data_IF_888806797265
#
_entry.id   IF_888806797265
#
_cell.length_a   1.000
_cell.length_b   1.000
_cell.length_c   1.000
_cell.angle_alpha   90.00
_cell.angle_beta   90.00
_cell.angle_gamma   90.00
#
_symmetry.space_group_name_H-M   'P 1'
#
loop_
_entity.id
_entity.type
_entity.pdbx_description
1 polymer ?
#
# COMPACT_ATOMS: atom_id res chain seq x y z
N UNK A 1 -18.11 3.77 -12.14
CA UNK A 1 -17.48 2.84 -13.46
C UNK A 1 -17.76 1.56 -12.12
N UNK A 2 -18.55 0.63 -12.42
CA UNK A 2 -18.55 -0.74 -12.19
C UNK A 2 -18.67 -2.16 -13.09
N UNK A 3 -19.13 -3.46 -12.66
CA UNK A 3 -18.80 -4.36 -13.87
C UNK A 3 -19.46 -4.06 -14.85
N UNK A 4 -20.75 -3.72 -15.03
CA UNK A 4 -21.80 -3.19 -16.55
C UNK A 4 -20.84 -2.86 -17.45
N UNK A 5 -19.52 -1.93 -16.77
CA UNK A 5 -18.97 -0.84 -18.28
C UNK A 5 -17.50 -1.89 -18.62
N UNK A 6 -17.76 -3.00 -17.85
CA UNK A 6 -16.06 -3.86 -18.16
C UNK A 6 -17.16 -5.13 -19.06
N UNK A 7 -18.24 -5.57 -19.42
CA UNK A 7 -18.73 -6.12 -20.43
C UNK A 7 -17.90 -6.25 -21.70
N UNK A 8 -17.64 -4.87 -22.10
CA UNK A 8 -17.32 -5.05 -23.55
C UNK A 8 -16.35 -5.72 -23.61
N UNK A 9 -15.71 -5.77 -23.13
CA UNK A 9 -14.24 -6.27 -23.04
C UNK A 9 -13.84 -8.00 -22.96
N UNK A 10 -15.16 -8.76 -22.01
CA UNK A 10 -15.43 -10.21 -22.01
C UNK A 10 -14.36 -11.16 -21.24
N UNK A 11 -13.81 -11.90 -21.83
CA UNK A 11 -12.68 -12.38 -21.01
C UNK A 11 -11.44 -11.59 -20.65
N UNK A 12 -11.49 -10.34 -21.32
CA UNK A 12 -10.06 -10.07 -20.75
C UNK A 12 -10.55 -8.86 -20.00
N UNK A 13 -11.72 -8.63 -19.20
CA UNK A 13 -12.38 -7.47 -17.94
C UNK A 13 -11.21 -7.49 -17.00
N UNK A 14 -10.86 -9.06 -16.47
CA UNK A 14 -10.44 -9.21 -15.43
C UNK A 14 -8.91 -9.00 -15.00
N UNK A 15 -8.08 -8.52 -16.61
CA UNK A 15 -6.97 -8.47 -16.46
C UNK A 15 -6.65 -7.01 -16.63
N UNK A 16 -7.72 -6.10 -17.05
CA UNK A 16 -8.04 -4.27 -17.19
C UNK A 16 -8.37 -3.52 -15.74
N UNK A 17 -9.35 -4.30 -15.53
CA UNK A 17 -9.75 -3.62 -13.90
C UNK A 17 -10.74 -4.91 -12.90
N UNK A 18 -10.03 -4.56 -11.64
CA UNK A 18 -10.54 -5.92 -10.77
C UNK A 18 -12.30 -5.94 -10.77
N UNK A 19 -13.00 -7.21 -10.70
CA UNK A 19 -14.59 -6.85 -10.68
C UNK A 19 -14.95 -5.99 -9.06
N UNK A 20 -16.06 -5.35 -9.34
CA UNK A 20 -16.58 -4.51 -8.03
C UNK A 20 -16.30 -5.47 -6.88
N UNK A 21 -16.62 -6.66 -6.79
CA UNK A 21 -16.79 -7.03 -5.47
C UNK A 21 -15.17 -7.20 -4.50
N UNK A 22 -14.19 -7.57 -5.26
CA UNK A 22 -13.14 -7.54 -5.27
C UNK A 22 -12.53 -6.32 -4.63
N UNK A 23 -12.77 -5.11 -5.53
CA UNK A 23 -12.59 -3.47 -5.56
C UNK A 23 -13.34 -3.38 -3.78
N UNK A 24 -14.18 -3.82 -3.81
CA UNK A 24 -14.84 -3.30 -1.98
C UNK A 24 -14.31 -3.44 -0.94
N UNK A 25 -14.11 -5.24 -1.41
CA UNK A 25 -13.55 -6.08 -0.29
C UNK A 25 -12.47 -5.62 -0.17
N UNK A 26 -11.62 -5.05 -0.88
CA UNK A 26 -10.16 -4.31 -0.81
C UNK A 26 -10.17 -2.87 0.11
N UNK A 27 -11.17 -2.21 -0.48
CA UNK A 27 -10.94 -0.79 0.33
C UNK A 27 -11.61 -0.73 1.54
N UNK A 28 -12.39 -1.74 1.78
CA UNK A 28 -13.06 -1.55 2.94
C UNK A 28 -11.73 -2.66 4.28
N UNK A 29 -10.81 -2.80 3.60
CA UNK A 29 -9.66 -3.67 4.62
C UNK A 29 -9.28 -2.30 5.89
N UNK A 30 -9.73 -3.24 7.20
CA UNK A 30 -8.68 -2.25 8.33
C UNK A 30 -7.43 -1.65 7.88
N UNK A 31 -7.59 -0.64 7.87
CA UNK A 31 -5.94 0.50 7.98
C UNK A 31 -5.60 1.30 9.03
N UNK A 32 -4.88 1.31 9.86
CA UNK A 32 -4.04 2.40 10.93
C UNK A 32 -3.25 3.64 9.82
N UNK A 33 -3.77 4.85 9.51
CA UNK A 33 -2.99 5.59 8.53
C UNK A 33 -1.49 5.99 9.64
N UNK A 34 -1.47 5.52 11.24
CA UNK A 34 -0.55 6.38 11.61
C UNK A 34 0.54 5.36 11.82
N UNK A 35 0.16 3.73 11.85
CA UNK A 35 1.09 2.94 11.76
C UNK A 35 1.62 2.12 10.40
N UNK A 36 0.62 2.30 9.53
CA UNK A 36 0.90 1.28 8.35
C UNK A 36 1.98 2.39 7.31
N UNK A 37 3.21 1.68 6.93
CA UNK A 37 4.44 2.46 6.82
C UNK A 37 5.04 1.65 5.50
N UNK A 38 5.80 1.87 4.71
CA UNK A 38 6.89 1.44 3.80
C UNK A 38 8.14 2.07 5.00
N UNK A 39 9.32 1.06 4.85
CA UNK A 39 10.06 1.08 5.83
C UNK A 39 11.54 0.54 3.82
N UNK A 40 12.75 1.25 4.31
CA UNK A 40 13.99 0.37 3.54
C UNK A 40 14.28 -0.89 3.95
N UNK A 41 14.71 -1.62 3.07
CA UNK A 41 15.00 -3.01 2.93
C UNK A 41 16.37 -3.23 2.05
N UNK A 42 17.34 -3.97 2.30
CA UNK A 42 18.80 -4.12 1.99
C UNK A 42 18.67 -4.76 0.60
N UNK A 43 17.60 -5.73 0.56
CA UNK A 43 17.14 -7.42 0.06
C UNK A 43 15.73 -6.63 -1.35
N UNK A 44 15.37 -5.74 -0.74
CA UNK A 44 14.07 -5.64 -1.70
C UNK A 44 13.32 -3.82 -1.68
N UNK A 45 14.71 -2.94 -1.60
CA UNK A 45 14.37 -1.92 -1.63
C UNK A 45 13.46 -1.30 -0.83
N UNK A 46 12.31 -1.76 -0.47
CA UNK A 46 11.02 -1.18 0.52
C UNK A 46 10.28 -2.47 0.74
N UNK A 47 9.61 -2.15 2.06
CA UNK A 47 8.87 -3.70 2.69
C UNK A 47 7.61 -2.77 3.33
N UNK A 48 6.77 -3.36 3.62
CA UNK A 48 5.82 -2.90 4.13
C UNK A 48 5.38 -3.40 5.42
N UNK A 49 5.19 -2.38 6.42
CA UNK A 49 5.24 -3.04 8.16
C UNK A 49 4.62 -2.13 8.68
N UNK A 50 4.47 -2.20 10.02
CA UNK A 50 3.81 -1.57 11.22
C UNK A 50 4.59 -1.34 12.30
N UNK A 51 4.26 0.20 12.40
CA UNK A 51 5.39 1.15 12.78
C UNK A 51 4.90 0.78 14.54
N UNK A 52 5.92 0.46 15.55
CA UNK A 52 6.05 0.02 16.84
C UNK A 52 6.03 1.05 17.85
N UNK A 53 6.98 1.76 17.55
CA UNK A 53 7.55 3.30 18.09
C UNK A 53 8.46 3.71 17.62
N UNK A 54 9.08 4.99 17.63
CA UNK A 54 9.69 6.13 17.39
C UNK A 54 10.59 6.49 18.77
N UNK A 55 12.04 6.64 19.10
CA UNK A 55 12.73 7.19 20.21
C UNK A 55 14.00 8.10 19.21
N UNK A 56 14.31 8.77 19.20
CA UNK A 56 15.83 9.30 19.33
C UNK A 56 16.16 8.81 17.81
N UNK A 57 15.73 9.14 17.04
CA UNK A 57 15.49 9.78 15.73
C UNK A 57 15.24 8.36 14.90
N UNK A 58 15.28 7.51 15.32
CA UNK A 58 14.84 5.84 15.12
C UNK A 58 13.76 5.51 14.94
N UNK A 59 13.08 4.71 14.06
CA UNK A 59 11.76 4.03 14.21
C UNK A 59 11.88 2.50 14.07
N UNK A 60 10.97 1.91 14.97
CA UNK A 60 11.14 0.39 15.16
C UNK A 60 9.64 -0.41 14.18
N UNK A 61 9.80 -0.91 13.36
CA UNK A 61 8.79 -1.22 12.26
C UNK A 61 8.83 -2.91 12.48
N UNK A 62 7.56 -3.55 12.39
CA UNK A 62 7.59 -5.14 12.25
C UNK A 62 7.10 -5.13 10.46
N UNK A 63 7.56 -5.78 10.02
CA UNK A 63 7.52 -5.96 8.92
C UNK A 63 6.70 -7.28 9.07
N UNK A 64 5.32 -7.06 7.98
CA UNK A 64 4.73 -8.46 7.53
C UNK A 64 5.29 -9.90 7.37
N UNK A 65 6.54 -10.05 7.56
CA UNK A 65 6.82 -11.52 7.39
C UNK A 65 7.27 -11.73 9.06
N UNK A 66 6.71 -10.62 10.16
CA UNK A 66 7.27 -10.46 11.72
C UNK A 66 8.54 -10.64 11.90
N UNK A 67 9.06 -9.49 11.18
CA UNK A 67 10.53 -9.30 11.44
C UNK A 67 10.93 -7.83 11.86
N UNK A 68 11.33 -7.37 12.99
CA UNK A 68 11.25 -5.80 13.55
C UNK A 68 12.72 -5.40 13.23
N UNK A 69 12.31 -4.23 12.25
CA UNK A 69 13.81 -3.40 11.71
C UNK A 69 13.81 -2.69 12.36
N UNK A 70 15.07 -1.81 12.47
CA UNK A 70 14.91 -0.69 13.29
C UNK A 70 15.66 0.40 12.08
N UNK A 71 14.96 1.10 11.45
CA UNK A 71 14.90 2.25 10.81
C UNK A 71 15.91 3.49 10.99
N UNK A 72 16.24 4.68 10.01
CA UNK A 72 16.26 5.96 10.90
C UNK A 72 14.48 6.47 10.51
N UNK A 73 14.20 7.65 11.24
CA UNK A 73 12.96 7.84 10.92
C UNK A 73 12.89 8.70 9.54
N UNK A 74 13.72 9.45 8.59
CA UNK A 74 13.48 9.81 7.51
C UNK A 74 13.57 8.56 6.06
N UNK A 75 13.85 7.82 7.07
CA UNK A 75 13.57 6.32 5.86
C UNK A 75 12.25 5.42 6.17
N UNK A 76 11.39 6.41 6.86
CA UNK A 76 9.78 5.73 6.65
C UNK A 76 8.69 6.33 6.07
N UNK A 77 8.15 5.45 5.38
CA UNK A 77 7.49 6.57 4.46
C UNK A 77 5.80 5.91 4.50
N UNK A 78 4.62 6.85 4.56
CA UNK A 78 3.66 7.09 4.57
C UNK A 78 2.69 5.90 3.99
N UNK A 79 1.98 5.24 3.90
CA UNK A 79 1.10 4.37 3.54
C UNK A 79 -0.30 4.88 2.92
N UNK A 80 -0.71 4.79 1.43
CA UNK A 80 -1.72 5.38 1.00
C UNK A 80 -2.99 4.23 1.77
N UNK A 81 -4.17 4.82 2.27
CA UNK A 81 -5.15 3.90 2.39
C UNK A 81 -5.75 3.07 1.80
N UNK A 82 -6.57 1.69 1.74
CA UNK A 82 -6.68 1.43 1.12
C UNK A 82 -7.97 1.43 -0.26
N UNK A 83 -8.13 2.77 0.27
CA UNK A 83 -9.28 3.22 -0.86
C UNK A 83 -8.84 3.46 -2.68
N UNK A 84 -7.18 3.65 -2.37
CA UNK A 84 -6.72 3.30 -3.31
C UNK A 84 -5.88 2.54 -4.13
N UNK A 85 -6.17 0.79 -3.37
CA UNK A 85 -5.10 -0.03 -3.65
C UNK A 85 -5.93 -0.49 -5.23
N UNK A 86 -4.40 -0.87 -6.27
CA UNK A 86 -4.79 -0.92 -7.71
C UNK A 86 -5.45 0.11 -8.50
N UNK A 87 -5.21 1.76 -7.56
CA UNK A 87 -5.91 2.66 -8.44
C UNK A 87 -4.89 2.71 -10.36
N UNK A 88 -6.41 3.52 -11.19
CA UNK A 88 -5.89 3.18 -12.57
C UNK A 88 -5.05 4.40 -12.66
N UNK A 89 -4.77 5.72 -12.02
CA UNK A 89 -3.84 6.70 -11.83
C UNK A 89 -3.38 6.99 -10.87
N UNK A 90 -2.01 6.80 -10.69
CA UNK A 90 -1.32 6.84 -9.29
C UNK A 90 -1.13 8.29 -8.85
N UNK A 91 -1.27 9.20 -9.64
CA UNK A 91 -1.32 10.52 -10.00
C UNK A 91 -2.47 11.11 -8.65
N UNK A 92 -3.69 10.47 -8.71
CA UNK A 92 -4.67 10.39 -7.61
C UNK A 92 -4.47 10.07 -5.93
N UNK A 93 -3.16 9.92 -6.02
CA UNK A 93 -2.66 8.97 -4.41
C UNK A 93 -2.55 10.86 -3.40
N UNK A 94 -2.85 10.06 -1.79
CA UNK A 94 -2.61 11.41 -1.06
C UNK A 94 -1.09 11.10 -0.59
N UNK A 95 -0.57 10.44 -0.86
CA UNK A 95 1.42 9.98 -0.32
C UNK A 95 1.76 9.55 -1.76
N UNK A 96 2.78 10.38 -2.44
CA UNK A 96 3.50 9.63 -3.83
C UNK A 96 5.06 9.91 -3.53
N UNK A 97 5.21 9.03 -2.80
CA UNK A 97 6.63 8.26 -2.50
C UNK A 97 6.86 7.01 -3.35
N UNK A 98 8.63 7.02 -3.62
CA UNK A 98 9.25 6.00 -4.47
C UNK A 98 8.27 4.84 -3.85
N UNK A 99 8.36 4.11 -2.54
CA UNK A 99 7.93 2.82 -2.71
C UNK A 99 5.75 2.99 -3.04
N UNK A 100 5.48 4.17 -2.72
CA UNK A 100 4.23 4.02 -3.14
C UNK A 100 3.53 3.76 -4.35
N UNK A 101 4.57 4.49 -5.53
CA UNK A 101 4.77 3.76 -6.65
C UNK A 101 5.65 2.66 -6.87
N UNK A 102 5.88 2.28 -6.78
CA UNK A 102 6.31 0.67 -6.61
C UNK A 102 5.05 -0.29 -6.33
N UNK A 103 4.09 -0.23 -5.46
CA UNK A 103 3.06 -1.16 -4.34
C UNK A 103 1.48 -0.18 -5.24
#
# INVERSE_FOLDING_TARGET
MGDGEMECFGPAAIYLRKPDKERIEAQNRPFDAKTAVYVTDAAEMYVKGTLKSKEGGKATVETLDKKTVTVKEDEVFPMNPPKYDKIEDMAMMTHLNEPTVLY
#
